data_IF_741906833200
#
_entry.id   IF_741906833200
#
_cell.length_a   1.000
_cell.length_b   1.000
_cell.length_c   1.000
_cell.angle_alpha   90.00
_cell.angle_beta   90.00
_cell.angle_gamma   90.00
#
_symmetry.space_group_name_H-M   'P 1'
#
loop_
_entity.id
_entity.type
_entity.pdbx_description
1 polymer ?
#
# COMPACT_ATOMS: atom_id res chain seq x y z
N UNK A 1 -9.70 12.86 -29.58
CA UNK A 1 -8.74 13.13 -29.94
C UNK A 1 -7.66 12.82 -28.65
N UNK A 2 -8.32 13.17 -27.50
CA UNK A 2 -7.82 13.04 -25.66
C UNK A 2 -7.57 11.38 -25.55
N UNK A 3 -8.55 10.30 -25.88
CA UNK A 3 -7.93 9.22 -26.04
C UNK A 3 -6.50 8.73 -26.78
N UNK A 4 -6.72 8.72 -27.89
CA UNK A 4 -5.41 8.98 -28.43
C UNK A 4 -4.07 9.25 -27.61
N UNK A 5 -4.21 10.42 -27.17
CA UNK A 5 -3.36 10.79 -26.65
C UNK A 5 -2.92 9.77 -25.13
N UNK A 6 -3.95 9.63 -24.34
CA UNK A 6 -3.52 8.76 -23.28
C UNK A 6 -3.23 7.92 -24.14
N UNK A 7 -3.53 6.96 -24.79
CA UNK A 7 -2.76 5.79 -25.34
C UNK A 7 -1.84 5.92 -25.81
N UNK A 8 -1.20 7.25 -26.68
CA UNK A 8 0.74 7.35 -26.72
C UNK A 8 0.89 7.70 -25.83
N UNK A 9 0.38 8.46 -24.64
CA UNK A 9 1.30 8.39 -23.66
C UNK A 9 1.73 7.11 -22.24
N UNK A 10 0.19 6.56 -22.19
CA UNK A 10 0.96 4.91 -22.09
C UNK A 10 2.00 3.99 -22.59
N UNK A 11 2.13 4.27 -23.56
CA UNK A 11 2.89 3.33 -24.55
C UNK A 11 4.16 3.72 -24.47
N UNK A 12 4.58 5.23 -24.57
CA UNK A 12 5.54 6.05 -24.59
C UNK A 12 6.16 6.07 -22.92
N UNK A 13 5.81 6.57 -21.96
CA UNK A 13 5.71 6.75 -20.55
C UNK A 13 5.37 5.95 -19.47
N UNK A 14 3.90 5.83 -19.43
CA UNK A 14 3.73 5.36 -17.88
C UNK A 14 3.99 3.54 -18.21
N UNK A 15 4.19 2.63 -19.46
CA UNK A 15 4.22 1.28 -19.00
C UNK A 15 5.79 1.23 -18.75
N UNK A 16 6.85 2.12 -19.20
CA UNK A 16 8.02 1.85 -18.71
C UNK A 16 8.15 2.10 -17.60
N UNK A 17 7.45 2.94 -16.65
CA UNK A 17 7.29 3.39 -15.12
C UNK A 17 6.68 2.26 -14.36
N UNK A 18 5.99 0.80 -14.82
CA UNK A 18 5.29 0.45 -13.94
C UNK A 18 5.62 -0.79 -13.14
N UNK A 19 7.01 -0.78 -13.40
CA UNK A 19 7.66 -1.94 -12.53
C UNK A 19 9.26 -1.06 -12.98
N UNK A 20 10.47 -1.39 -11.81
CA UNK A 20 11.80 -1.29 -12.39
C UNK A 20 12.57 -2.59 -12.71
N UNK A 21 11.69 -3.87 -12.81
CA UNK A 21 12.17 -4.95 -13.27
C UNK A 21 12.13 -5.33 -14.62
N UNK A 22 13.17 -4.88 -15.61
CA UNK A 22 13.41 -5.24 -16.68
C UNK A 22 12.82 -6.10 -17.77
N UNK A 23 12.37 -7.56 -17.20
CA UNK A 23 11.86 -8.45 -18.02
C UNK A 23 10.25 -7.93 -17.75
N UNK A 24 9.76 -7.43 -16.23
CA UNK A 24 8.44 -7.06 -16.44
C UNK A 24 8.40 -5.82 -16.99
N UNK A 25 8.73 -4.93 -17.53
CA UNK A 25 8.90 -4.13 -18.25
C UNK A 25 7.93 -4.21 -19.65
N UNK A 26 8.54 -5.87 -20.11
CA UNK A 26 8.04 -5.86 -21.09
C UNK A 26 6.44 -6.70 -21.27
N UNK A 27 5.95 -6.86 -20.26
CA UNK A 27 4.67 -6.97 -20.34
C UNK A 27 4.16 -5.74 -20.34
N UNK A 28 4.30 -5.10 -19.72
CA UNK A 28 4.08 -3.36 -19.74
C UNK A 28 3.73 -2.75 -20.78
N UNK A 29 4.71 -3.01 -21.69
CA UNK A 29 5.25 -1.88 -22.87
C UNK A 29 4.66 -2.87 -23.83
N UNK A 30 4.26 -4.09 -24.18
CA UNK A 30 3.81 -4.69 -25.32
C UNK A 30 2.22 -5.37 -24.81
N UNK A 31 2.47 -6.80 -24.13
CA UNK A 31 1.53 -7.55 -23.46
C UNK A 31 0.28 -6.83 -23.34
N UNK A 32 0.18 -6.15 -22.17
CA UNK A 32 -1.20 -5.18 -21.85
C UNK A 32 -1.41 -4.36 -22.49
N UNK A 33 -1.06 -3.75 -24.04
CA UNK A 33 -1.21 -2.21 -24.55
C UNK A 33 -2.02 -3.77 -25.59
N UNK A 34 -1.63 -5.18 -26.38
CA UNK A 34 -2.29 -5.51 -27.15
C UNK A 34 -2.96 -6.37 -26.51
N UNK A 35 -3.37 -6.59 -24.92
CA UNK A 35 -4.81 -6.77 -24.54
C UNK A 35 -5.62 -5.89 -24.84
N UNK A 36 -5.36 -4.80 -24.45
CA UNK A 36 -6.45 -3.81 -24.32
C UNK A 36 -6.76 -3.56 -25.88
N UNK A 37 -5.92 -3.10 -26.88
CA UNK A 37 -6.72 -3.39 -28.38
C UNK A 37 -7.84 -4.58 -28.75
N UNK A 38 -7.36 -5.50 -27.85
CA UNK A 38 -8.72 -6.66 -27.86
C UNK A 38 -9.99 -6.44 -26.72
N UNK A 39 -9.70 -5.68 -25.96
CA UNK A 39 -10.20 -5.91 -24.93
C UNK A 39 -10.83 -4.59 -24.12
N UNK A 40 -12.34 -3.90 -24.51
CA UNK A 40 -12.70 -3.06 -23.87
C UNK A 40 -12.39 -1.97 -22.84
N UNK A 41 -12.79 -3.32 -21.99
CA UNK A 41 -12.21 -2.76 -20.32
C UNK A 41 -11.00 -2.59 -19.66
N UNK A 42 -10.07 -3.57 -20.58
CA UNK A 42 -8.59 -3.32 -20.70
C UNK A 42 -8.21 -1.71 -21.22
N UNK A 43 -8.76 -1.70 -22.08
CA UNK A 43 -8.25 -0.13 -22.81
C UNK A 43 -8.57 0.88 -21.90
N UNK A 44 -10.41 0.66 -21.39
CA UNK A 44 -10.36 1.97 -20.09
C UNK A 44 -9.90 2.25 -19.06
N UNK A 45 -9.11 0.84 -18.53
CA UNK A 45 -8.30 1.00 -17.31
C UNK A 45 -7.07 1.44 -17.66
N UNK A 46 -6.43 1.24 -19.37
CA UNK A 46 -5.04 1.91 -19.65
C UNK A 46 -4.83 3.30 -19.50
N UNK A 47 -6.25 3.84 -20.05
CA UNK A 47 -6.18 4.95 -20.89
C UNK A 47 -6.66 6.11 -19.34
N UNK A 48 -7.40 5.29 -17.84
CA UNK A 48 -7.19 6.12 -16.99
C UNK A 48 -5.91 6.43 -16.51
N UNK A 49 -5.41 4.77 -16.46
CA UNK A 49 -3.76 5.07 -15.38
C UNK A 49 -3.04 5.91 -16.19
N UNK A 50 -2.85 5.77 -17.36
CA UNK A 50 -2.45 7.01 -18.20
C UNK A 50 -2.98 8.63 -18.50
N UNK A 51 -4.11 8.83 -17.75
CA UNK A 51 -4.45 9.94 -17.53
C UNK A 51 -3.76 10.40 -16.36
N UNK A 52 -3.82 9.41 -14.79
CA UNK A 52 -3.08 9.54 -14.01
C UNK A 52 -1.53 10.00 -13.73
N UNK A 53 -0.87 9.19 -14.64
CA UNK A 53 0.55 9.57 -15.38
C UNK A 53 1.06 10.98 -15.43
N UNK A 54 0.20 11.45 -16.15
CA UNK A 54 -0.14 12.80 -16.56
C UNK A 54 -0.10 13.67 -15.84
N UNK A 55 -1.63 13.23 -14.81
CA UNK A 55 -1.83 14.61 -13.57
C UNK A 55 -1.03 14.44 -12.48
N UNK A 56 -0.05 13.40 -12.39
CA UNK A 56 1.23 13.31 -11.41
C UNK A 56 2.37 14.12 -11.84
N UNK A 57 2.70 13.95 -13.12
CA UNK A 57 3.86 15.01 -13.95
C UNK A 57 3.38 16.07 -13.61
N UNK A 58 2.30 16.60 -14.06
CA UNK A 58 2.44 18.15 -14.12
C UNK A 58 2.24 18.37 -12.98
N UNK A 59 1.67 18.01 -11.73
CA UNK A 59 2.01 18.66 -10.59
C UNK A 59 3.26 18.34 -9.68
N UNK A 60 4.17 17.62 -10.25
CA UNK A 60 5.41 17.48 -9.86
C UNK A 60 6.68 19.25 -10.51
N UNK A 61 6.08 18.83 -11.60
CA UNK A 61 6.56 20.01 -12.84
C UNK A 61 6.16 21.23 -11.75
N UNK A 62 4.51 21.60 -11.37
CA UNK A 62 4.06 22.53 -10.79
C UNK A 62 4.99 22.92 -9.42
N UNK A 63 5.58 22.31 -8.81
CA UNK A 63 5.66 22.27 -7.64
C UNK A 63 7.53 22.69 -7.48
N UNK A 64 8.16 22.07 -8.76
CA UNK A 64 9.49 22.60 -8.96
C UNK A 64 9.81 24.12 -9.39
N UNK A 65 8.93 24.70 -10.07
CA UNK A 65 8.93 26.39 -10.72
C UNK A 65 7.99 26.99 -10.11
N UNK A 66 8.71 27.84 -9.51
CA UNK A 66 7.97 29.11 -8.18
C UNK A 66 7.88 29.86 -9.85
N UNK A 67 8.38 30.13 -10.51
CA UNK A 67 8.21 30.95 -11.67
C UNK A 67 6.44 30.94 -12.28
N UNK A 68 5.41 31.98 -12.06
CA UNK A 68 4.11 31.84 -12.51
C UNK A 68 3.84 32.18 -13.92
N UNK A 69 4.91 32.41 -14.81
CA UNK A 69 5.41 32.93 -15.62
C UNK A 69 5.76 32.44 -17.43
N UNK A 70 5.86 30.88 -16.96
CA UNK A 70 6.55 29.55 -17.85
C UNK A 70 5.06 28.59 -17.83
N UNK A 71 4.02 28.90 -17.11
CA UNK A 71 3.10 27.79 -17.71
C UNK A 71 2.52 27.86 -18.54
N UNK A 72 2.60 28.89 -20.40
CA UNK A 72 2.27 28.45 -21.48
C UNK A 72 2.57 27.85 -22.68
N UNK A 73 2.89 26.62 -22.05
CA UNK A 73 3.35 25.10 -22.67
C UNK A 73 1.94 24.22 -22.36
N UNK A 74 0.75 25.11 -23.02
CA UNK A 74 -0.30 24.23 -22.97
C UNK A 74 -0.37 22.29 -23.13
N UNK A 75 0.47 21.59 -22.13
CA UNK A 75 -0.22 20.41 -21.93
C UNK A 75 -1.34 20.08 -21.62
N UNK A 76 -2.12 19.26 -22.85
CA UNK A 76 -3.55 19.17 -22.90
C UNK A 76 -3.70 18.08 -21.53
N UNK A 77 -3.87 18.95 -20.65
CA UNK A 77 -4.18 17.98 -18.98
C UNK A 77 -5.37 17.43 -19.23
N UNK A 78 -5.63 16.10 -18.98
CA UNK A 78 -6.37 15.44 -19.21
C UNK A 78 -7.58 15.62 -18.40
N UNK A 79 -8.72 16.50 -18.28
CA UNK A 79 -9.20 16.29 -17.19
C UNK A 79 -10.06 15.37 -16.37
N UNK A 80 -9.61 15.39 -14.75
CA UNK A 80 -10.02 14.32 -13.85
C UNK A 80 -11.36 13.46 -14.31
N UNK A 81 -12.15 14.32 -14.12
CA UNK A 81 -13.61 13.39 -14.89
C UNK A 81 -13.10 12.56 -15.85
N UNK A 82 -12.79 13.08 -16.81
CA UNK A 82 -12.35 11.77 -18.14
C UNK A 82 -11.71 10.55 -17.47
N UNK A 83 -10.48 10.89 -16.71
CA UNK A 83 -9.79 9.63 -15.83
C UNK A 83 -11.06 8.86 -14.93
N UNK A 84 -11.69 9.83 -14.72
CA UNK A 84 -12.80 8.87 -13.89
C UNK A 84 -13.74 7.97 -14.62
N UNK A 85 -13.95 8.28 -15.39
CA UNK A 85 -15.03 8.04 -16.74
C UNK A 85 -14.52 6.88 -17.29
N UNK A 86 -13.27 6.31 -17.20
CA UNK A 86 -12.33 5.82 -17.95
C UNK A 86 -12.27 4.73 -17.01
N UNK A 87 -11.71 5.19 -15.05
CA UNK A 87 -11.61 3.79 -14.66
C UNK A 87 -12.93 3.20 -14.25
N UNK A 88 -14.09 3.93 -14.08
CA UNK A 88 -15.40 3.28 -14.03
C UNK A 88 -15.80 2.73 -15.28
N UNK A 89 -16.07 2.79 -16.47
CA UNK A 89 -15.99 1.91 -17.58
C UNK A 89 -15.39 0.93 -17.56
N UNK A 90 -13.83 0.87 -17.41
CA UNK A 90 -13.23 -0.29 -16.97
C UNK A 90 -13.29 -1.15 -15.84
N UNK A 91 -13.58 -0.60 -14.30
CA UNK A 91 -14.03 -1.12 -13.73
C UNK A 91 -15.60 -2.16 -13.62
N UNK A 92 -16.52 -1.49 -14.90
CA UNK A 92 -17.82 -1.78 -15.08
C UNK A 92 -17.57 -2.95 -15.97
N UNK A 93 -16.84 -3.17 -16.46
CA UNK A 93 -16.33 -4.56 -17.75
C UNK A 93 -15.72 -5.31 -17.28
N UNK A 94 -14.35 -4.96 -16.16
CA UNK A 94 -14.29 -6.53 -15.30
C UNK A 94 -15.58 -6.89 -13.83
N UNK A 95 -15.85 -6.06 -13.54
CA UNK A 95 -17.24 -6.81 -12.56
C UNK A 95 -18.54 -7.74 -13.80
N UNK A 96 -18.39 -7.22 -15.20
CA UNK A 96 -19.35 -8.16 -15.91
C UNK A 96 -18.41 -9.38 -16.28
N UNK A 97 -17.06 -9.13 -16.26
CA UNK A 97 -16.30 -10.33 -16.94
C UNK A 97 -15.95 -11.50 -16.17
N UNK A 98 -16.09 -11.00 -14.42
CA UNK A 98 -16.01 -11.77 -13.16
C UNK A 98 -17.02 -12.43 -13.31
N UNK A 99 -18.56 -11.86 -13.33
CA UNK A 99 -19.86 -12.48 -12.91
C UNK A 99 -20.32 -13.50 -14.37
N UNK A 100 -19.16 -13.21 -15.42
CA UNK A 100 -20.08 -13.93 -16.87
C UNK A 100 -19.95 -15.66 -16.62
N UNK A 101 -20.99 -15.89 -17.26
CA UNK A 101 -21.13 -17.79 -16.94
C UNK A 101 -20.19 -18.34 -17.92
N UNK A 102 -20.13 -17.96 -19.03
CA UNK A 102 -18.64 -18.57 -19.81
C UNK A 102 -17.36 -18.69 -19.12
N UNK A 103 -16.58 -19.80 -19.68
CA UNK A 103 -15.34 -19.88 -19.22
C UNK A 103 -14.47 -17.99 -19.12
N UNK A 104 -13.93 -17.90 -18.44
CA UNK A 104 -13.47 -16.28 -18.27
C UNK A 104 -12.23 -16.54 -18.22
N UNK A 105 -11.95 -15.13 -19.78
CA UNK A 105 -10.38 -14.54 -19.52
C UNK A 105 -9.88 -14.17 -18.55
N UNK A 106 -8.97 -15.70 -17.92
CA UNK A 106 -7.86 -15.10 -17.19
C UNK A 106 -7.15 -14.60 -17.47
N UNK A 107 -6.49 -14.12 -18.20
CA UNK A 107 -5.14 -13.32 -18.76
C UNK A 107 -5.94 -12.12 -18.83
N UNK A 108 -7.29 -11.54 -19.02
CA UNK A 108 -7.89 -10.52 -19.17
C UNK A 108 -8.31 -10.24 -17.76
N UNK A 109 -9.06 -11.00 -16.80
CA UNK A 109 -9.16 -10.67 -15.94
C UNK A 109 -7.88 -10.01 -14.95
N UNK A 110 -6.84 -11.63 -14.78
CA UNK A 110 -5.58 -10.66 -14.09
C UNK A 110 -5.27 -9.47 -14.56
N UNK A 111 -5.29 -9.27 -15.68
CA UNK A 111 -4.65 -7.70 -16.45
C UNK A 111 -5.46 -6.71 -15.59
N UNK A 112 -6.60 -6.99 -15.61
CA UNK A 112 -7.33 -5.54 -15.68
C UNK A 112 -7.78 -5.71 -13.81
N UNK A 113 -7.14 -6.40 -12.73
CA UNK A 113 -7.43 -6.56 -11.82
C UNK A 113 -5.64 -5.73 -11.06
N UNK A 114 -4.64 -6.19 -11.77
CA UNK A 114 -3.39 -5.52 -11.78
C UNK A 114 -3.50 -3.93 -11.85
N UNK A 115 -4.42 -3.34 -13.23
CA UNK A 115 -4.42 -2.13 -13.91
C UNK A 115 -5.59 -1.14 -12.80
N UNK A 116 -6.45 -2.11 -11.91
CA UNK A 116 -7.43 -1.44 -11.44
C UNK A 116 -6.21 -1.02 -9.49
N UNK A 117 -5.10 -2.20 -9.29
CA UNK A 117 -4.97 -2.00 -8.22
C UNK A 117 -3.70 -1.09 -8.25
N UNK A 118 -2.95 -0.76 -9.62
CA UNK A 118 -2.04 0.04 -9.78
C UNK A 118 -3.18 1.40 -9.55
N UNK A 119 -4.48 1.57 -10.68
CA UNK A 119 -4.50 3.15 -10.28
C UNK A 119 -4.99 3.45 -8.96
N UNK A 120 -5.72 2.38 -8.14
CA UNK A 120 -5.69 2.56 -6.63
C UNK A 120 -4.48 3.32 -5.63
N UNK A 121 -3.33 2.85 -6.17
CA UNK A 121 -1.76 2.86 -5.43
C UNK A 121 -1.92 4.92 -5.88
N UNK A 122 -1.71 4.89 -7.43
CA UNK A 122 -1.12 5.47 -8.19
C UNK A 122 -2.30 7.71 -7.82
N UNK A 123 -3.70 6.76 -7.48
CA UNK A 123 -4.72 7.98 -7.27
C UNK A 123 -4.55 8.33 -5.79
N UNK A 124 -3.70 7.90 -4.80
CA UNK A 124 -3.38 8.01 -3.59
C UNK A 124 -3.07 9.67 -3.63
N UNK A 125 -3.52 10.79 -2.26
CA UNK A 125 -3.22 12.14 -2.35
C UNK A 125 -3.37 12.87 -4.01
N UNK A 126 -4.62 12.53 -5.11
CA UNK A 126 -4.77 13.11 -5.61
C UNK A 126 -6.37 13.82 -5.31
N UNK A 127 -6.19 15.02 -5.42
CA UNK A 127 -7.54 15.88 -5.00
C UNK A 127 -8.27 15.88 -5.85
N UNK A 128 -9.92 14.94 -5.17
CA UNK A 128 -11.04 14.95 -6.19
C UNK A 128 -11.14 13.28 -6.38
N UNK A 129 -10.03 12.42 -6.17
CA UNK A 129 -10.03 10.81 -6.41
C UNK A 129 -9.80 10.70 -5.11
N UNK A 130 -9.09 11.38 -4.39
CA UNK A 130 -8.86 11.00 -3.16
C UNK A 130 -10.54 11.39 -2.40
N UNK A 131 -11.21 9.91 -1.82
CA UNK A 131 -13.07 9.75 -1.06
C UNK A 131 -12.75 10.69 0.28
N UNK A 132 -11.38 11.31 0.73
CA UNK A 132 -11.64 11.56 1.97
C UNK A 132 -11.34 13.25 2.09
N UNK A 133 -11.74 13.75 0.59
CA UNK A 133 -12.38 15.24 0.63
C UNK A 133 -13.54 15.72 -0.10
N UNK A 134 -14.72 15.69 1.14
CA UNK A 134 -15.74 15.93 0.64
C UNK A 134 -16.03 17.10 -0.55
N UNK A 135 -15.91 17.13 -1.58
CA UNK A 135 -16.66 17.75 -2.53
C UNK A 135 -17.73 19.23 -2.01
N UNK A 136 -17.19 20.05 -0.92
CA UNK A 136 -18.11 20.81 0.13
C UNK A 136 -18.32 22.07 -1.27
N UNK A 137 -19.64 21.70 -2.51
CA UNK A 137 -19.95 23.00 -3.15
C UNK A 137 -19.87 24.32 -2.19
N UNK A 138 -19.23 25.46 -2.91
CA UNK A 138 -19.35 26.55 -2.10
C UNK A 138 -20.58 27.23 -2.08
N UNK A 139 -20.35 27.05 -0.46
CA UNK A 139 -21.57 28.32 0.25
C UNK A 139 -21.45 28.96 0.91
N UNK A 140 -20.22 30.18 0.84
CA UNK A 140 -20.04 31.33 1.89
C UNK A 140 -20.93 31.56 2.89
N UNK A 141 -21.12 31.47 3.99
CA UNK A 141 -21.13 32.28 5.09
C UNK A 141 -20.29 32.14 6.98
N UNK A 142 -19.90 32.69 7.15
CA UNK A 142 -19.73 33.06 8.52
C UNK A 142 -19.22 32.14 9.81
N UNK A 143 -18.31 32.50 10.37
CA UNK A 143 -18.29 32.48 11.77
C UNK A 143 -17.60 31.79 13.19
N UNK A 144 -17.31 31.47 14.00
CA UNK A 144 -16.71 31.75 15.18
C UNK A 144 -16.07 30.21 15.61
N UNK A 145 -14.81 29.67 15.78
CA UNK A 145 -13.72 28.75 16.33
C UNK A 145 -14.81 27.84 17.17
N UNK A 146 -14.73 26.66 16.95
CA UNK A 146 -15.01 25.45 17.66
C UNK A 146 -13.82 24.93 17.86
N UNK A 147 -13.13 24.24 18.77
CA UNK A 147 -11.83 23.42 19.58
C UNK A 147 -12.26 21.72 18.92
N UNK A 148 -12.96 21.54 18.03
CA UNK A 148 -13.18 20.22 17.44
C UNK A 148 -11.70 20.36 16.61
N UNK A 149 -11.11 19.00 16.62
CA UNK A 149 -10.51 18.98 15.36
C UNK A 149 -10.74 18.94 14.07
N UNK A 150 -10.81 19.34 12.79
CA UNK A 150 -11.02 19.16 11.83
C UNK A 150 -12.41 18.19 11.02
N UNK A 151 -13.13 17.68 11.19
CA UNK A 151 -13.66 17.00 10.55
C UNK A 151 -13.28 16.24 8.79
N UNK A 152 -11.91 16.68 8.56
CA UNK A 152 -11.91 16.34 7.00
C UNK A 152 -10.13 15.14 7.56
N UNK A 153 -10.05 14.91 8.58
CA UNK A 153 -9.04 14.23 8.77
C UNK A 153 -9.13 12.92 8.00
N UNK A 154 -10.13 12.45 7.54
CA UNK A 154 -11.13 10.86 8.29
C UNK A 154 -11.03 9.59 7.61
N UNK A 155 -10.35 9.50 6.67
CA UNK A 155 -10.42 7.86 5.80
C UNK A 155 -9.41 7.88 5.42
N UNK A 156 -8.61 6.87 5.61
CA UNK A 156 -7.33 6.29 5.34
C UNK A 156 -8.05 5.01 3.88
N UNK A 157 -6.79 5.29 3.10
CA UNK A 157 -7.19 4.23 1.77
C UNK A 157 -6.64 3.00 2.63
N UNK A 158 -7.79 2.02 2.55
CA UNK A 158 -7.36 0.86 3.17
C UNK A 158 -8.03 0.23 1.59
N UNK A 159 -8.73 0.33 1.28
CA UNK A 159 -9.39 -0.28 0.11
C UNK A 159 -8.50 -1.11 -1.01
N UNK A 160 -7.13 -0.75 -1.06
CA UNK A 160 -6.52 -0.96 -1.94
C UNK A 160 -6.04 -2.35 -1.34
N UNK A 161 -6.60 -2.75 0.38
CA UNK A 161 -5.74 -4.26 0.13
C UNK A 161 -6.54 -5.14 0.09
N UNK A 162 -7.91 -5.09 0.03
CA UNK A 162 -8.95 -5.41 -0.28
C UNK A 162 -8.85 -6.73 -2.09
N UNK A 163 -8.43 -5.02 -3.02
CA UNK A 163 -8.28 -4.95 -4.00
C UNK A 163 -6.81 -6.34 -4.30
N UNK A 164 -6.23 -5.82 -3.78
CA UNK A 164 -5.09 -7.24 -3.51
C UNK A 164 -5.39 -8.28 -3.28
N UNK A 165 -6.42 -8.93 -1.99
CA UNK A 165 -6.37 -9.94 -2.25
C UNK A 165 -7.47 -10.52 -3.29
N UNK A 166 -8.51 -9.48 -3.45
CA UNK A 166 -9.07 -10.11 -4.89
C UNK A 166 -7.88 -10.55 -6.07
N UNK A 167 -7.21 -10.12 -6.72
CA UNK A 167 -5.65 -10.15 -7.18
C UNK A 167 -5.60 -11.73 -6.70
N UNK A 168 -4.98 -11.82 -5.97
CA UNK A 168 -4.54 -13.15 -5.15
C UNK A 168 -5.46 -13.88 -5.33
N UNK A 169 -6.68 -14.05 -5.12
CA UNK A 169 -8.04 -14.91 -4.74
C UNK A 169 -7.96 -15.09 -7.01
N UNK A 170 -8.22 -14.30 -7.66
CA UNK A 170 -7.44 -14.87 -9.41
C UNK A 170 -6.66 -15.44 -9.18
N UNK A 171 -5.47 -15.04 -8.81
CA UNK A 171 -4.30 -15.90 -9.45
C UNK A 171 -4.41 -17.82 -8.74
N UNK A 172 -4.77 -17.17 -7.56
CA UNK A 172 -5.09 -19.01 -7.02
C UNK A 172 -6.34 -19.90 -7.68
N UNK A 173 -7.30 -19.18 -8.31
CA UNK A 173 -8.41 -20.05 -8.89
C UNK A 173 -7.72 -20.57 -10.30
N UNK A 174 -7.12 -19.21 -10.72
CA UNK A 174 -6.35 -19.62 -12.24
C UNK A 174 -5.23 -20.25 -12.66
N UNK A 175 -4.62 -20.56 -11.19
CA UNK A 175 -2.92 -20.56 -11.61
C UNK A 175 -2.58 -21.63 -12.40
N UNK A 176 -3.14 -22.72 -12.79
CA UNK A 176 -2.59 -23.63 -13.92
C UNK A 176 -2.50 -23.19 -15.37
N UNK A 177 -3.27 -22.13 -15.83
CA UNK A 177 -3.49 -21.17 -16.65
C UNK A 177 -2.66 -20.35 -16.46
N UNK A 178 -2.46 -19.21 -15.52
CA UNK A 178 -2.09 -18.14 -15.31
C UNK A 178 -0.48 -17.94 -15.20
N UNK A 179 0.72 -19.75 -15.12
CA UNK A 179 1.76 -19.82 -14.77
C UNK A 179 2.34 -20.14 -16.00
N UNK A 180 1.47 -20.30 -17.49
CA UNK A 180 1.70 -20.43 -18.42
C UNK A 180 1.78 -19.01 -19.29
N UNK A 181 0.74 -18.56 -19.36
CA UNK A 181 0.10 -17.28 -19.56
C UNK A 181 1.36 -16.07 -19.74
N UNK A 182 0.85 -15.35 -21.14
CA UNK A 182 1.63 -14.73 -22.00
C UNK A 182 2.22 -13.38 -20.48
N UNK A 183 1.19 -13.15 -19.23
CA UNK A 183 1.53 -11.94 -17.61
C UNK A 183 2.44 -12.88 -16.79
N UNK A 184 2.81 -14.01 -17.09
CA UNK A 184 3.62 -15.22 -16.30
C UNK A 184 5.06 -14.25 -15.83
N UNK A 185 5.79 -13.35 -16.65
CA UNK A 185 6.56 -12.64 -15.46
C UNK A 185 6.74 -12.13 -14.94
N UNK A 186 4.78 -11.32 -14.69
CA UNK A 186 4.36 -10.49 -13.62
C UNK A 186 4.08 -11.15 -12.29
N UNK A 187 4.38 -12.53 -12.59
CA UNK A 187 3.95 -13.82 -11.29
C UNK A 187 5.33 -13.79 -10.53
N UNK A 188 6.21 -13.89 -11.07
CA UNK A 188 7.80 -14.03 -10.43
C UNK A 188 8.03 -13.10 -9.69
N UNK A 189 8.34 -13.53 -8.85
CA UNK A 189 8.72 -12.92 -7.22
C UNK A 189 9.72 -13.28 -6.59
N UNK A 190 10.54 -13.11 -7.35
CA UNK A 190 12.02 -13.83 -6.81
C UNK A 190 12.48 -13.65 -5.47
N UNK A 191 11.95 -12.68 -4.41
CA UNK A 191 12.39 -11.75 -3.02
C UNK A 191 11.43 -12.15 -2.27
N UNK A 192 10.27 -12.59 -2.47
CA UNK A 192 8.85 -12.77 -2.08
C UNK A 192 8.88 -14.29 -1.82
N UNK A 193 10.17 -14.66 -1.03
CA UNK A 193 10.12 -16.22 -0.30
C UNK A 193 11.03 -16.11 0.93
N UNK A 194 11.11 -17.15 1.55
CA UNK A 194 11.27 -17.23 2.58
C UNK A 194 12.97 -17.80 3.05
N UNK A 195 13.41 -18.18 1.94
CA UNK A 195 15.12 -17.65 1.78
C UNK A 195 16.02 -17.10 3.30
N UNK A 196 15.37 -15.92 3.58
CA UNK A 196 15.97 -15.00 4.75
C UNK A 196 16.14 -15.99 5.97
N UNK A 197 15.05 -16.68 6.21
CA UNK A 197 15.06 -17.49 7.18
C UNK A 197 16.48 -18.94 7.44
N UNK A 198 17.05 -18.87 6.39
CA UNK A 198 18.05 -19.64 6.29
C UNK A 198 19.64 -18.75 6.87
N UNK A 199 19.56 -17.39 6.64
CA UNK A 199 20.67 -16.47 7.03
C UNK A 199 19.68 -15.67 7.93
N UNK A 200 19.06 -16.02 8.81
CA UNK A 200 18.62 -14.62 9.77
C UNK A 200 19.28 -14.04 10.67
N UNK A 201 20.40 -15.42 11.57
CA UNK A 201 21.51 -14.52 12.41
C UNK A 201 22.17 -13.73 11.39
N UNK A 202 21.96 -13.13 10.44
CA UNK A 202 22.95 -12.32 9.42
C UNK A 202 22.18 -11.50 9.42
N UNK A 203 21.05 -11.70 8.73
CA UNK A 203 19.60 -10.54 8.29
C UNK A 203 19.64 -9.40 9.55
N UNK A 204 19.33 -9.77 10.48
CA UNK A 204 19.20 -8.96 12.45
C UNK A 204 20.52 -8.62 12.62
N UNK A 205 21.46 -9.32 12.02
CA UNK A 205 22.91 -8.55 12.27
C UNK A 205 23.07 -7.27 11.67
N UNK A 206 23.52 -6.08 12.69
CA UNK A 206 23.32 -4.32 12.18
C UNK A 206 24.47 -4.55 10.87
N UNK A 207 25.40 -5.24 10.40
CA UNK A 207 26.31 -5.19 9.85
C UNK A 207 25.71 -5.17 8.52
N UNK A 208 24.51 -4.57 7.95
CA UNK A 208 23.98 -3.92 6.38
C UNK A 208 25.27 -2.82 6.08
N UNK A 209 25.70 -3.38 5.27
CA UNK A 209 26.97 -2.43 4.85
C UNK A 209 26.63 -0.95 4.06
N UNK A 210 25.87 -0.55 5.21
CA UNK A 210 25.37 0.82 4.74
C UNK A 210 25.83 2.25 3.77
N UNK A 211 27.68 1.51 3.78
CA UNK A 211 28.01 2.78 3.19
C UNK A 211 27.89 3.29 1.53
N UNK A 212 27.00 2.12 0.78
CA UNK A 212 26.59 1.91 -0.73
C UNK A 212 25.32 2.72 -1.04
N UNK A 213 24.64 2.67 0.18
CA UNK A 213 23.32 2.96 0.13
C UNK A 213 23.06 4.85 -0.08
N UNK A 214 22.50 5.07 -0.63
CA UNK A 214 22.61 6.83 -1.81
C UNK A 214 21.32 7.41 -0.93
N UNK A 215 19.90 6.41 -0.74
CA UNK A 215 18.94 7.00 -0.55
C UNK A 215 18.60 7.21 1.31
N UNK A 216 18.23 8.42 1.72
CA UNK A 216 18.20 8.43 3.25
C UNK A 216 17.09 7.16 3.81
N UNK A 217 15.81 7.07 2.60
CA UNK A 217 14.92 6.37 3.38
C UNK A 217 15.48 4.50 3.45
N UNK A 218 16.29 4.21 2.73
CA UNK A 218 16.63 3.32 2.71
C UNK A 218 17.61 2.85 3.22
N UNK A 219 18.27 3.92 4.16
CA UNK A 219 19.54 3.85 5.23
C UNK A 219 18.60 4.01 6.51
N UNK A 220 17.84 4.81 6.72
CA UNK A 220 16.56 4.77 8.00
C UNK A 220 15.85 3.47 7.85
N UNK A 221 15.34 2.65 6.89
CA UNK A 221 14.96 1.60 6.94
C UNK A 221 16.14 0.17 7.28
N UNK A 222 17.06 0.42 6.65
CA UNK A 222 18.20 -0.46 7.39
C UNK A 222 18.74 -0.69 8.64
N UNK A 223 18.48 0.91 9.36
CA UNK A 223 19.21 1.08 10.68
C UNK A 223 18.02 0.64 11.87
N UNK A 224 16.83 0.76 11.48
CA UNK A 224 15.67 1.00 12.22
C UNK A 224 15.20 -0.37 12.29
N UNK A 225 14.79 -1.26 11.38
CA UNK A 225 13.77 -2.14 11.08
C UNK A 225 13.59 -3.25 11.95
N UNK A 226 14.98 -3.88 12.57
CA UNK A 226 15.05 -4.88 14.08
C UNK A 226 14.30 -4.33 14.87
N UNK A 227 14.82 -2.62 14.99
CA UNK A 227 14.22 -1.94 16.48
C UNK A 227 12.51 -1.93 16.48
N UNK A 228 12.52 -1.27 15.35
CA UNK A 228 11.01 -1.61 15.03
C UNK A 228 10.00 -2.37 15.09
N UNK A 229 10.14 -3.58 15.00
CA UNK A 229 9.70 -4.78 15.47
C UNK A 229 9.82 -5.50 16.32
N UNK A 230 10.89 -5.12 16.93
CA UNK A 230 11.32 -5.34 18.46
C UNK A 230 10.04 -4.92 19.35
N UNK A 231 9.92 -3.45 19.16
CA UNK A 231 9.30 -2.93 19.49
C UNK A 231 7.89 -2.92 19.40
N UNK A 232 7.10 -3.40 18.54
CA UNK A 232 5.76 -4.05 18.27
C UNK A 232 5.73 -5.02 18.67
N UNK A 233 6.42 -6.15 19.03
CA UNK A 233 6.48 -7.49 19.84
C UNK A 233 6.32 -7.16 21.03
N UNK A 234 6.95 -5.83 21.56
CA UNK A 234 6.78 -5.81 23.15
C UNK A 234 5.79 -4.85 23.06
N UNK A 235 4.91 -4.40 22.37
CA UNK A 235 3.49 -3.99 22.65
C UNK A 235 2.99 -5.09 22.48
N UNK A 236 2.91 -6.19 21.74
CA UNK A 236 1.64 -7.25 21.85
C UNK A 236 2.28 -7.87 22.75
N UNK A 237 3.15 -8.44 23.63
CA UNK A 237 3.20 -8.77 24.68
C UNK A 237 3.02 -8.10 25.75
N UNK A 238 2.92 -6.76 26.15
CA UNK A 238 2.30 -6.04 26.98
C UNK A 238 0.80 -6.33 27.11
N UNK A 239 0.03 -5.82 25.64
CA UNK A 239 -1.11 -6.19 25.77
C UNK A 239 -1.52 -7.22 26.33
N UNK A 240 -0.89 -8.07 25.69
CA UNK A 240 -1.41 -9.91 26.32
C UNK A 240 -1.38 -10.16 27.69
N UNK A 241 -0.29 -9.55 28.59
CA UNK A 241 -0.35 -9.41 30.06
C UNK A 241 -1.32 -8.78 30.57
N UNK A 242 -1.63 -7.82 29.92
CA UNK A 242 -3.05 -6.94 30.59
C UNK A 242 -4.00 -7.78 30.37
N UNK A 243 -4.63 -8.37 29.21
CA UNK A 243 -6.04 -8.81 29.10
C UNK A 243 -5.59 -10.37 29.91
N UNK A 244 -4.91 -11.00 30.25
CA UNK A 244 -4.80 -12.10 31.37
C UNK A 244 -4.70 -11.59 32.59
N UNK A 245 -4.61 -10.23 32.84
CA UNK A 245 -4.62 -9.71 34.40
C UNK A 245 -6.11 -9.86 34.84
N UNK A 246 -6.93 -9.07 33.78
CA UNK A 246 -8.21 -8.55 33.70
C UNK A 246 -9.44 -10.31 33.85
N UNK A 247 -8.87 -11.14 33.26
CA UNK A 247 -9.68 -12.52 33.23
C UNK A 247 -9.29 -13.31 34.66
N UNK A 248 -8.04 -13.05 35.30
CA UNK A 248 -7.37 -13.59 36.12
C UNK A 248 -8.40 -12.91 37.83
N UNK A 249 -9.23 -11.65 37.74
CA UNK A 249 -9.58 -10.92 38.92
C UNK A 249 -10.75 -11.32 39.12
N UNK A 250 -11.94 -11.96 38.04
CA UNK A 250 -13.17 -12.43 38.13
C UNK A 250 -13.58 -13.80 39.26
N UNK A 251 -12.21 -14.24 39.81
CA UNK A 251 -12.26 -15.14 41.02
C UNK A 251 -12.77 -14.44 42.07
N UNK A 252 -13.79 -13.60 42.32
CA UNK A 252 -14.95 -13.91 43.84
C UNK A 252 -16.41 -14.47 43.72
N UNK A 253 -16.34 -15.53 44.05
CA UNK A 253 -17.94 -15.94 44.50
C UNK A 253 -18.63 -15.65 44.56
N UNK A 254 -19.32 -14.88 43.94
CA UNK A 254 -20.90 -14.19 44.64
C UNK A 254 -22.10 -13.97 43.17
N UNK A 255 -22.80 -14.46 43.71
CA UNK A 255 -24.35 -14.35 42.56
C UNK A 255 -24.13 -15.02 41.27
N UNK A 256 -25.02 -16.15 41.20
CA UNK A 256 -25.42 -16.57 39.86
C UNK A 256 -26.42 -15.73 39.34
N UNK A 257 -25.79 -15.33 37.99
CA UNK A 257 -27.23 -14.79 36.77
C UNK A 257 -26.04 -14.87 35.77
N UNK A 258 -26.43 -16.21 34.49
CA UNK A 258 -26.49 -16.39 33.53
C UNK A 258 -26.25 -15.18 32.66
N UNK A 259 -25.53 -14.17 32.37
CA UNK A 259 -25.79 -13.20 31.23
C UNK A 259 -24.15 -13.03 30.59
N UNK A 260 -24.95 -13.51 28.80
CA UNK A 260 -23.71 -13.88 27.65
C UNK A 260 -22.23 -13.62 27.89
N UNK A 261 -21.59 -14.45 27.72
CA UNK A 261 -20.14 -15.14 27.37
C UNK A 261 -19.21 -14.19 26.37
N UNK A 262 -20.25 -13.05 25.81
CA UNK A 262 -19.22 -12.89 24.37
C UNK A 262 -18.38 -11.74 24.59
N UNK A 263 -18.02 -11.36 25.70
CA UNK A 263 -17.52 -10.06 25.68
C UNK A 263 -15.62 -10.40 25.98
N UNK A 264 -15.54 -11.80 26.71
CA UNK A 264 -13.94 -11.86 26.93
C UNK A 264 -13.62 -12.47 26.16
N UNK A 265 -14.23 -13.23 25.14
CA UNK A 265 -13.55 -14.33 23.68
C UNK A 265 -13.13 -12.76 22.57
N UNK A 266 -13.76 -12.04 23.00
CA UNK A 266 -13.46 -11.23 21.38
C UNK A 266 -12.16 -10.46 21.64
N UNK A 267 -11.95 -9.79 22.77
CA UNK A 267 -9.93 -9.30 23.08
C UNK A 267 -9.06 -10.48 22.79
N UNK A 268 -9.30 -11.70 22.89
CA UNK A 268 -7.98 -12.17 22.95
C UNK A 268 -8.16 -12.66 21.20
N UNK A 269 -8.82 -12.77 20.67
CA UNK A 269 -8.76 -12.94 19.26
C UNK A 269 -8.08 -12.08 18.66
N UNK A 270 -8.98 -10.53 18.75
CA UNK A 270 -7.89 -9.31 18.66
C UNK A 270 -6.32 -9.18 18.69
N UNK A 271 -6.27 -9.99 20.00
CA UNK A 271 -4.71 -10.11 20.27
C UNK A 271 -4.07 -11.05 19.47
N UNK A 272 -4.05 -12.64 19.36
CA UNK A 272 -4.08 -13.32 17.81
C UNK A 272 -3.76 -12.95 16.89
N UNK A 273 -4.91 -11.91 16.27
CA UNK A 273 -4.72 -10.94 15.06
C UNK A 273 -3.49 -10.08 15.13
N UNK A 274 -3.32 -9.31 16.23
CA UNK A 274 -2.37 -8.34 16.11
C UNK A 274 -1.26 -9.25 16.17
N UNK A 275 -0.79 -10.41 16.93
CA UNK A 275 0.09 -10.87 16.20
C UNK A 275 0.72 -12.08 15.12
N UNK A 276 -0.36 -12.06 14.41
CA UNK A 276 -0.24 -12.95 13.54
C UNK A 276 0.44 -11.71 12.12
N UNK A 277 -0.65 -10.20 12.11
CA UNK A 277 0.18 -9.50 11.27
C UNK A 277 1.32 -8.74 11.31
N UNK A 278 1.62 -8.43 13.20
CA UNK A 278 3.61 -8.24 13.65
C UNK A 278 4.18 -9.16 12.79
N UNK A 279 3.96 -10.41 13.10
CA UNK A 279 4.60 -11.50 12.17
C UNK A 279 4.58 -10.93 10.36
N UNK A 280 3.86 -10.80 9.85
CA UNK A 280 3.52 -10.32 8.36
C UNK A 280 4.75 -8.83 8.25
N UNK A 281 4.72 -8.11 9.34
CA UNK A 281 5.29 -7.02 9.35
C UNK A 281 6.86 -7.42 9.34
N UNK A 282 7.00 -8.26 10.35
CA UNK A 282 8.51 -8.88 10.71
C UNK A 282 9.29 -9.47 9.07
N UNK A 283 8.06 -10.46 8.50
CA UNK A 283 8.91 -11.09 7.60
C UNK A 283 8.85 -10.08 6.76
N UNK A 284 8.25 -9.25 5.91
CA UNK A 284 8.20 -8.40 5.07
C UNK A 284 10.00 -7.27 5.34
N UNK A 285 9.95 -7.37 6.62
CA UNK A 285 11.23 -6.13 6.84
C UNK A 285 12.78 -6.99 7.00
N UNK A 286 12.25 -8.32 7.22
CA UNK A 286 13.03 -9.06 6.88
C UNK A 286 13.70 -9.64 5.74
N UNK A 287 12.76 -9.75 4.93
CA UNK A 287 12.87 -9.65 2.74
C UNK A 287 13.35 -8.67 2.60
N UNK A 288 13.47 -7.70 2.81
CA UNK A 288 13.75 -6.13 2.44
C UNK A 288 15.01 -6.61 2.90
N UNK A 289 15.48 -6.63 4.25
CA UNK A 289 16.70 -6.62 4.81
C UNK A 289 17.84 -7.58 4.00
N UNK A 290 17.32 -8.63 3.57
CA UNK A 290 18.10 -9.74 3.41
C UNK A 290 18.35 -9.49 1.46
N UNK A 291 17.34 -8.74 0.95
CA UNK A 291 17.63 -7.82 -0.40
C UNK A 291 18.68 -7.09 -0.07
N UNK A 292 19.16 -5.92 0.71
CA UNK A 292 19.96 -5.36 0.78
C UNK A 292 21.22 -5.93 1.17
N UNK A 293 21.38 -6.96 2.18
CA UNK A 293 22.56 -7.40 2.61
C UNK A 293 22.93 -8.70 1.27
N UNK A 294 22.25 -9.10 0.23
CA UNK A 294 22.81 -10.07 -0.65
C UNK A 294 23.01 -9.66 -1.77
N UNK A 295 22.71 -8.31 -2.34
CA UNK A 295 23.14 -7.71 -3.16
C UNK A 295 24.29 -7.75 -3.74
N UNK A 296 24.96 -8.44 -4.61
CA UNK A 296 26.18 -8.84 -5.25
C UNK A 296 27.45 -7.59 -5.26
N UNK A 297 28.55 -8.12 -4.25
CA UNK A 297 29.22 -7.31 -3.69
C UNK A 297 30.60 -6.64 -4.94
N UNK A 298 30.00 -6.53 -5.89
CA UNK A 298 30.72 -6.91 -7.39
C UNK A 298 30.62 -5.55 -8.16
N UNK A 299 29.96 -5.11 -8.15
CA UNK A 299 29.92 -3.44 -9.42
C UNK A 299 30.06 -2.45 -8.32
N UNK A 300 31.00 -1.94 -9.04
CA UNK A 300 31.74 -0.63 -8.73
C UNK A 300 30.43 0.56 -8.83
N UNK A 301 29.34 0.57 -9.13
CA UNK A 301 28.11 1.04 -9.35
C UNK A 301 26.98 0.36 -8.90
N UNK A 302 26.48 0.04 -7.84
CA UNK A 302 25.21 -0.67 -7.34
C UNK A 302 24.70 0.66 -7.62
N UNK A 303 23.84 1.26 -8.24
CA UNK A 303 22.98 2.34 -8.06
C UNK A 303 21.90 1.90 -7.40
N UNK A 304 21.20 2.36 -6.28
CA UNK A 304 20.11 2.49 -5.78
C UNK A 304 18.93 1.73 -6.54
N UNK A 305 18.75 1.98 -7.42
CA UNK A 305 17.51 1.52 -8.85
C UNK A 305 17.73 -0.36 -8.63
N UNK A 306 19.31 -0.37 -8.54
CA UNK A 306 19.09 -1.89 -8.82
C UNK A 306 18.69 -2.15 -7.72
N UNK A 307 19.04 -1.51 -6.45
CA UNK A 307 18.38 -2.35 -5.16
C UNK A 307 17.20 -2.27 -5.34
N UNK A 308 16.22 -1.42 -5.54
CA UNK A 308 14.91 -1.04 -5.38
C UNK A 308 14.11 -2.03 -6.80
N UNK A 309 15.19 -2.45 -7.26
CA UNK A 309 14.26 -3.51 -8.44
C UNK A 309 14.01 -4.95 -7.78
N UNK A 310 14.97 -5.36 -6.86
CA UNK A 310 14.89 -6.17 -5.99
C UNK A 310 14.33 -6.21 -4.73
N UNK A 311 13.81 -4.54 -4.22
CA UNK A 311 12.71 -4.87 -3.14
C UNK A 311 11.40 -4.67 -4.29
N UNK A 312 11.09 -3.85 -5.11
CA UNK A 312 9.36 -4.01 -5.85
C UNK A 312 8.85 -5.25 -5.91
N UNK A 313 9.86 -7.02 -5.84
CA UNK A 313 9.64 -7.97 -5.18
C UNK A 313 8.67 -8.05 -3.84
N UNK A 314 9.93 -8.11 -2.84
CA UNK A 314 9.78 -8.44 -1.91
C UNK A 314 8.79 -7.27 -0.85
N UNK A 315 8.77 -6.07 -1.28
CA UNK A 315 7.93 -4.80 -0.73
C UNK A 315 6.67 -4.59 -0.83
N UNK A 316 5.90 -5.24 -2.35
CA UNK A 316 4.80 -5.00 -2.43
C UNK A 316 3.78 -6.00 -2.64
N UNK A 317 4.53 -7.15 -3.45
CA UNK A 317 3.40 -8.33 -4.29
C UNK A 317 3.39 -9.24 -3.04
N UNK A 318 4.21 -9.60 -2.07
CA UNK A 318 4.71 -11.03 -0.97
C UNK A 318 3.78 -11.01 0.16
N UNK A 319 2.51 -10.08 0.59
CA UNK A 319 2.18 -9.74 2.18
C UNK A 319 0.64 -9.21 2.08
N UNK A 320 0.07 -8.44 0.99
CA UNK A 320 -1.08 -7.93 1.57
C UNK A 320 -2.17 -8.84 1.90
N UNK A 321 -1.95 -10.51 1.05
CA UNK A 321 -2.60 -11.68 1.25
C UNK A 321 -2.33 -12.30 2.79
N UNK A 322 -1.80 -11.86 3.32
CA UNK A 322 -1.38 -12.77 4.55
C UNK A 322 -2.15 -12.16 5.49
N UNK A 323 -2.42 -10.86 5.60
CA UNK A 323 -3.31 -10.40 6.39
C UNK A 323 -4.44 -11.24 6.80
N UNK A 324 -5.24 -11.06 7.93
CA UNK A 324 -6.46 -11.61 8.08
C UNK A 324 -7.71 -10.61 7.63
N UNK A 325 -8.82 -11.23 7.51
CA UNK A 325 -10.11 -10.55 7.25
C UNK A 325 -10.48 -9.37 8.52
N UNK A 326 -10.40 -10.10 9.45
CA UNK A 326 -10.08 -9.32 11.15
C UNK A 326 -9.34 -8.23 11.46
N UNK A 327 -8.11 -8.64 11.17
CA UNK A 327 -7.32 -7.25 11.04
C UNK A 327 -7.69 -6.24 9.94
N UNK A 328 -8.50 -6.43 9.03
CA UNK A 328 -8.63 -5.21 7.64
C UNK A 328 -9.90 -4.37 8.37
N UNK A 329 -10.66 -5.88 8.78
CA UNK A 329 -11.94 -4.97 9.47
C UNK A 329 -12.14 -4.27 11.06
N UNK A 330 -10.85 -4.70 11.75
CA UNK A 330 -10.53 -3.63 12.24
C UNK A 330 -10.05 -2.14 12.46
N UNK A 331 -9.63 -2.22 10.70
CA UNK A 331 -9.15 -0.45 10.24
C UNK A 331 -10.48 0.38 9.89
N UNK A 332 -11.55 -0.80 9.58
CA UNK A 332 -12.70 0.32 8.93
C UNK A 332 -13.22 0.44 10.10
N UNK A 333 -13.29 0.50 11.66
CA UNK A 333 -14.10 0.96 12.17
C UNK A 333 -14.58 2.63 12.52
N UNK A 334 -15.36 2.97 11.62
CA UNK A 334 -16.42 4.32 12.22
C UNK A 334 -16.72 4.59 13.61
N UNK A 335 -16.23 3.42 14.73
CA UNK A 335 -17.07 3.87 16.09
C UNK A 335 -16.03 5.17 16.87
N UNK A 336 -16.11 5.33 18.00
CA UNK A 336 -15.43 6.01 18.68
C UNK A 336 -13.40 5.21 18.82
N UNK A 337 -12.68 5.81 18.27
CA UNK A 337 -11.21 5.98 17.58
C UNK A 337 -10.59 5.42 19.37
N UNK A 338 -10.37 3.97 19.47
CA UNK A 338 -9.78 3.66 21.15
C UNK A 338 -8.58 2.93 20.58
N UNK A 339 -7.99 2.65 22.18
CA UNK A 339 -6.73 2.49 21.56
C UNK A 339 -6.36 1.27 20.88
N UNK A 340 -7.17 0.24 20.53
CA UNK A 340 -6.77 -1.04 19.90
C UNK A 340 -7.10 -0.76 18.39
N UNK A 341 -7.99 0.23 18.13
CA UNK A 341 -8.16 0.95 16.51
C UNK A 341 -6.49 1.54 16.32
N UNK A 342 -6.25 2.60 17.26
CA UNK A 342 -4.72 2.90 17.50
C UNK A 342 -3.82 2.04 17.37
N UNK A 343 -3.84 1.22 18.09
CA UNK A 343 -2.36 -0.34 17.44
C UNK A 343 -2.80 -0.78 16.08
N UNK A 344 -3.85 -0.74 15.35
CA UNK A 344 -4.04 -1.59 14.47
C UNK A 344 -3.82 -0.05 13.33
N UNK A 345 -4.00 1.20 13.60
CA UNK A 345 -3.37 1.78 12.71
C UNK A 345 -1.62 1.89 12.47
N UNK A 346 -1.04 1.70 14.06
CA UNK A 346 0.13 2.14 13.78
C UNK A 346 0.61 0.71 13.10
N UNK A 347 0.43 -0.68 13.11
CA UNK A 347 0.37 -1.79 12.70
C UNK A 347 0.53 -1.52 10.93
N UNK A 348 -0.72 -0.89 10.52
CA UNK A 348 -1.09 -0.30 9.12
C UNK A 348 0.17 0.35 8.60
N UNK A 349 0.64 1.75 9.33
CA UNK A 349 1.47 2.53 9.38
C UNK A 349 3.01 2.01 8.74
N UNK A 350 3.72 0.86 9.76
CA UNK A 350 4.27 -0.21 9.84
C UNK A 350 4.68 -1.08 8.31
N UNK A 351 3.69 -1.35 7.65
CA UNK A 351 2.76 -2.25 6.85
C UNK A 351 3.40 -1.08 5.52
N UNK A 352 2.46 0.30 5.78
CA UNK A 352 3.29 1.25 4.57
C UNK A 352 4.76 1.47 4.45
N UNK A 353 5.73 1.62 5.72
CA UNK A 353 7.08 1.71 5.54
C UNK A 353 7.63 1.23 4.01
N UNK A 354 7.41 -0.28 3.87
CA UNK A 354 7.71 -0.65 2.83
C UNK A 354 7.99 -0.18 1.35
N UNK A 355 6.36 0.66 1.35
CA UNK A 355 5.82 0.98 0.41
C UNK A 355 6.59 2.27 -0.30
N UNK A 356 6.69 3.06 0.83
CA UNK A 356 7.23 4.70 1.17
C UNK A 356 8.58 4.37 0.67
N UNK A 357 9.64 3.76 1.29
CA UNK A 357 10.96 3.46 0.87
C UNK A 357 11.28 3.10 -0.79
N UNK A 358 10.36 2.80 -1.32
CA UNK A 358 10.15 2.50 -2.93
C UNK A 358 9.89 4.23 -3.83
N UNK A 359 10.70 4.90 -3.56
CA UNK A 359 10.82 6.21 -4.20
C UNK A 359 10.89 6.74 -5.85
N UNK A 360 11.80 5.62 -6.32
CA UNK A 360 11.72 5.46 -7.81
C UNK A 360 10.50 5.11 -8.32
N UNK A 361 9.67 4.85 -8.17
CA UNK A 361 8.18 4.39 -8.84
C UNK A 361 7.09 5.04 -8.10
N UNK A 362 6.93 6.44 -9.78
CA UNK A 362 6.05 7.35 -9.69
C UNK A 362 4.47 7.07 -9.25
N UNK A 363 4.07 6.04 -8.43
CA UNK A 363 2.88 5.54 -8.18
C UNK A 363 3.48 4.93 -6.25
N UNK A 364 4.42 5.17 -5.93
CA UNK A 364 4.99 4.85 -4.70
C UNK A 364 5.71 6.02 -4.10
N UNK A 365 6.32 5.95 -3.38
CA UNK A 365 7.22 7.07 -2.24
C UNK A 365 6.05 8.32 -1.51
N UNK A 366 6.06 9.28 -2.40
CA UNK A 366 5.90 10.33 -1.11
C UNK A 366 4.28 10.17 -0.91
N UNK A 367 3.51 9.58 -2.44
CA UNK A 367 2.17 9.23 -1.65
C UNK A 367 1.65 8.76 -0.47
N UNK A 368 2.61 7.72 -0.04
CA UNK A 368 2.46 6.74 1.09
C UNK A 368 2.72 7.43 2.09
N UNK A 369 3.74 8.86 1.98
CA UNK A 369 4.31 9.48 3.31
C UNK A 369 3.19 10.16 3.94
N UNK A 370 2.00 10.88 3.05
CA UNK A 370 0.42 11.53 3.09
C UNK A 370 -0.04 10.62 4.10
N UNK A 371 -0.23 9.16 3.88
CA UNK A 371 -1.09 8.14 4.60
C UNK A 371 -0.68 7.64 5.96
N UNK A 372 0.95 7.87 5.96
CA UNK A 372 2.00 7.64 7.23
C UNK A 372 1.68 9.20 7.89
N UNK A 373 1.53 10.37 8.03
CA UNK A 373 1.28 11.18 8.23
C UNK A 373 0.09 11.73 8.95
N UNK A 374 -1.05 10.82 7.95
CA UNK A 374 -2.34 10.75 8.72
C UNK A 374 -2.62 10.17 9.86
N UNK A 375 -2.11 8.76 9.58
CA UNK A 375 -2.06 7.58 10.64
C UNK A 375 -1.58 8.26 11.94
N UNK A 376 -0.23 9.08 11.68
CA UNK A 376 -0.03 9.67 13.08
C UNK A 376 -0.72 10.68 13.53
N UNK A 377 -1.45 11.83 13.02
CA UNK A 377 -2.01 12.39 13.39
C UNK A 377 -3.15 11.92 13.86
N UNK A 378 -3.93 10.76 13.69
CA UNK A 378 -4.86 10.27 14.30
C UNK A 378 -4.17 9.38 15.69
N UNK A 379 -2.89 9.08 15.54
CA UNK A 379 -2.17 8.55 16.98
C UNK A 379 -1.92 9.42 17.79
N UNK A 380 -1.46 10.20 17.40
CA UNK A 380 -1.07 11.56 18.29
C UNK A 380 -2.92 11.94 18.89
N UNK A 381 -3.55 11.83 18.19
CA UNK A 381 -4.92 12.02 18.54
C UNK A 381 -5.50 11.18 19.51
N UNK A 382 -5.22 10.53 20.20
CA UNK A 382 -5.43 9.46 21.02
C UNK A 382 -4.76 9.59 22.34
N UNK A 383 -3.50 10.77 22.42
CA UNK A 383 -2.29 10.72 23.47
C UNK A 383 -1.86 9.49 24.05
N UNK A 384 -1.99 8.38 23.68
CA UNK A 384 -1.12 6.97 23.97
C UNK A 384 0.62 7.24 23.50
N UNK A 385 1.07 7.82 24.78
CA UNK A 385 2.36 7.73 25.02
C UNK A 385 3.21 6.92 23.82
N UNK A 386 2.84 5.46 24.45
CA UNK A 386 3.26 4.41 24.17
C UNK A 386 3.03 4.19 22.40
N UNK A 387 2.13 4.32 21.91
CA UNK A 387 1.50 4.38 20.58
C UNK A 387 1.99 5.50 19.56
N UNK A 388 2.43 6.42 19.96
CA UNK A 388 2.94 7.48 19.87
C UNK A 388 4.62 7.51 19.43
N UNK A 389 5.45 6.74 20.05
CA UNK A 389 6.57 6.53 20.22
C UNK A 389 6.78 5.70 19.12
N UNK A 390 5.51 4.80 19.19
CA UNK A 390 5.97 3.53 18.18
C UNK A 390 5.73 3.98 16.36
N UNK A 391 5.38 5.47 16.76
CA UNK A 391 5.07 6.13 15.23
C UNK A 391 6.49 7.12 15.06
N UNK A 392 7.06 6.84 16.03
CA UNK A 392 8.60 7.84 15.45
C UNK A 392 8.88 7.35 14.55
N UNK A 393 9.35 6.17 14.48
CA UNK A 393 10.45 5.89 13.45
C UNK A 393 9.41 5.63 11.82
N UNK A 394 8.17 5.08 11.79
CA UNK A 394 7.83 5.12 10.71
C UNK A 394 7.70 6.95 10.06
N UNK A 395 7.27 7.47 10.82
CA UNK A 395 7.64 8.71 10.26
C UNK A 395 9.54 9.63 10.09
N UNK A 396 9.85 9.13 10.90
CA UNK A 396 11.37 9.31 10.75
C UNK A 396 11.94 8.42 9.08
N UNK A 397 11.71 7.53 8.59
CA UNK A 397 12.07 7.18 7.75
C UNK A 397 11.23 8.04 6.56
N UNK A 398 10.37 8.64 6.47
CA UNK A 398 9.39 9.53 5.24
C UNK A 398 10.00 10.56 5.19
N UNK A 399 11.08 11.79 6.11
CA UNK A 399 11.44 12.54 6.64
C UNK A 399 12.99 12.57 5.64
#
# INVERSE_FOLDING_TARGET
>A
MTDLNLLQHFILHTAKKMTLHKMKTVVWERVIPEMAAANEFLMHLVLALAGLDILTTADACAQDTQDPSSASMSVNVPHLQSIVEHHQQGLAGLQEALCATSEPDAEALLAGSLLVVSFAFASLGINGLDPSIPTHQHTSNSGLGSPYPPSDVGILHIQWLRLVRGVTSILKQFWPTLRKCRLRALLICNNANEDWKMCEAQVRSIMVRSRHIRSKRLREFATGANHAVSHLWDLHASLRLRSDLEEGSEGSPSSATPRSDETGNGSKAYLETYGQTIGVVEDLYMRILYVMQMNPLESHSSSDLELQTGLEDAAVSGWPHLLSEEFISSLDSHGTFDTLQGVSLVILAHLYVPIAILDELWYFGKRWDIEIQKINTLVVGLGDERLMSLMEWPIDVIL
#
